data_IF_244048396278
#
_entry.id   IF_244048396278
#
_cell.length_a   1.000
_cell.length_b   1.000
_cell.length_c   1.000
_cell.angle_alpha   90.00
_cell.angle_beta   90.00
_cell.angle_gamma   90.00
#
_symmetry.space_group_name_H-M   'P 1'
#
loop_
_entity.id
_entity.type
_entity.pdbx_description
1 polymer ?
#
# COMPACT_ATOMS: atom_id res chain seq x y z
N UNK A 1 -6.43 7.21 9.49
CA UNK A 1 -6.64 7.91 10.58
C UNK A 1 -6.64 6.68 11.78
N UNK A 2 -6.07 7.18 12.58
CA UNK A 2 -5.52 6.21 14.13
C UNK A 2 -7.22 5.80 14.27
N UNK A 3 -7.12 4.64 14.15
CA UNK A 3 -8.79 3.26 14.09
C UNK A 3 -9.54 3.46 15.64
N UNK A 4 -10.60 3.75 15.35
CA UNK A 4 -12.53 3.65 15.84
C UNK A 4 -11.90 4.35 17.38
N UNK A 5 -11.25 5.21 17.58
CA UNK A 5 -11.36 5.90 18.59
C UNK A 5 -11.74 7.27 18.87
N UNK A 6 -11.46 7.73 18.12
CA UNK A 6 -12.55 9.32 17.58
C UNK A 6 -13.68 9.53 16.57
N UNK A 7 -14.51 10.40 16.64
CA UNK A 7 -15.35 10.42 16.06
C UNK A 7 -15.29 10.92 14.48
N UNK A 8 -15.81 9.99 13.82
CA UNK A 8 -15.63 10.67 12.15
C UNK A 8 -15.09 12.24 11.87
N UNK A 9 -13.76 12.08 11.38
CA UNK A 9 -13.46 13.42 11.22
C UNK A 9 -14.38 14.32 9.94
N UNK A 10 -14.47 15.51 10.48
CA UNK A 10 -14.84 16.38 9.16
C UNK A 10 -14.16 16.37 8.14
N UNK A 11 -15.21 16.72 7.19
CA UNK A 11 -15.08 16.57 5.43
C UNK A 11 -13.46 17.81 5.73
N UNK A 12 -13.54 18.78 6.27
CA UNK A 12 -12.43 19.50 5.96
C UNK A 12 -11.03 19.10 6.45
N UNK A 13 -11.07 18.66 7.71
CA UNK A 13 -10.31 17.66 8.46
C UNK A 13 -9.47 16.70 7.35
N UNK A 14 -10.31 15.52 6.66
CA UNK A 14 -10.00 14.77 6.14
C UNK A 14 -9.59 15.39 4.36
N UNK A 15 -10.15 16.43 4.21
CA UNK A 15 -9.50 17.17 3.16
C UNK A 15 -7.88 17.74 3.42
N UNK A 16 -7.73 17.84 4.87
CA UNK A 16 -6.12 18.78 4.78
C UNK A 16 -5.30 17.04 5.77
N UNK A 17 -6.39 16.43 6.03
CA UNK A 17 -5.01 15.05 6.40
C UNK A 17 -4.52 14.37 5.27
N UNK A 18 -5.44 14.30 4.02
CA UNK A 18 -5.56 13.16 2.85
C UNK A 18 -4.05 13.16 2.60
N UNK A 19 -3.67 12.44 1.72
CA UNK A 19 -2.36 12.52 1.04
C UNK A 19 -2.28 12.01 -0.67
N UNK A 20 -3.84 11.56 -0.64
CA UNK A 20 -4.48 10.99 -1.51
C UNK A 20 -3.85 11.39 -3.00
N UNK A 21 -3.70 12.85 -3.12
CA UNK A 21 -3.30 13.52 -4.40
C UNK A 21 -1.85 13.78 -5.21
N UNK A 22 -1.53 12.44 -4.10
CA UNK A 22 -0.13 12.55 -4.11
C UNK A 22 0.96 10.74 -4.30
N UNK A 23 -0.50 9.90 -3.83
CA UNK A 23 -0.03 8.88 -3.34
C UNK A 23 0.22 7.79 -4.43
N UNK A 24 -0.29 8.41 -5.76
CA UNK A 24 0.00 7.28 -7.20
C UNK A 24 1.26 7.07 -7.32
N UNK A 25 2.07 8.01 -6.48
CA UNK A 25 3.88 7.78 -6.74
C UNK A 25 4.10 6.86 -5.92
N UNK A 26 3.77 5.69 -4.87
CA UNK A 26 4.20 5.11 -3.91
C UNK A 26 3.27 4.02 -4.08
N UNK A 27 1.43 3.81 -4.90
CA UNK A 27 0.86 2.96 -5.14
C UNK A 27 1.14 1.24 -5.11
N UNK A 28 1.71 1.05 -6.23
CA UNK A 28 2.30 -0.12 -6.44
C UNK A 28 3.27 -1.11 -5.78
N UNK A 29 4.22 0.22 -4.90
CA UNK A 29 4.92 0.12 -3.59
C UNK A 29 4.43 -0.53 -2.46
N UNK A 30 3.47 -0.10 -2.36
CA UNK A 30 2.49 0.03 -0.50
C UNK A 30 1.50 -1.57 -0.74
N UNK A 31 1.49 -2.19 -2.77
CA UNK A 31 0.67 -3.28 -2.69
C UNK A 31 1.85 -4.20 -2.85
N UNK A 32 3.08 -4.17 -3.33
CA UNK A 32 4.49 -4.98 -3.07
C UNK A 32 4.36 -5.41 -1.10
N UNK A 33 4.56 -3.97 -0.99
CA UNK A 33 4.78 -4.20 0.08
C UNK A 33 3.72 -4.97 1.61
N UNK A 34 2.97 -4.99 1.02
CA UNK A 34 1.35 -6.11 1.62
C UNK A 34 1.65 -7.50 0.88
N UNK A 35 1.98 -7.66 0.19
CA UNK A 35 2.26 -9.01 -1.24
C UNK A 35 3.64 -9.51 0.15
N UNK A 36 4.55 -8.74 0.30
CA UNK A 36 5.74 -8.90 1.13
C UNK A 36 5.09 -9.34 2.73
N UNK A 37 4.36 -8.54 2.73
CA UNK A 37 3.50 -9.09 4.65
C UNK A 37 2.83 -9.76 4.86
N UNK A 38 2.02 -10.34 3.74
CA UNK A 38 0.63 -11.33 3.57
C UNK A 38 1.75 -12.93 3.96
N UNK A 39 2.93 -12.81 2.83
CA UNK A 39 3.81 -13.69 2.69
C UNK A 39 4.68 -13.85 4.18
N UNK A 40 5.32 -13.12 4.84
CA UNK A 40 5.51 -13.24 5.90
C UNK A 40 4.78 -13.95 7.31
N UNK A 41 3.42 -13.41 6.94
CA UNK A 41 2.06 -14.03 7.74
C UNK A 41 1.99 -15.65 7.68
N UNK A 42 1.69 -15.82 6.60
CA UNK A 42 1.42 -17.44 6.01
C UNK A 42 2.70 -18.06 6.76
N UNK A 43 4.26 -17.25 6.21
CA UNK A 43 5.03 -18.31 6.70
C UNK A 43 5.52 -18.44 8.26
N UNK A 44 4.85 -17.50 8.70
CA UNK A 44 5.08 -17.31 10.62
C UNK A 44 3.39 -18.37 11.13
N UNK A 45 3.22 -18.88 10.12
CA UNK A 45 1.54 -19.23 10.27
C UNK A 45 0.06 -18.45 11.42
N UNK A 46 0.27 -17.26 11.06
CA UNK A 46 -0.55 -16.33 11.39
C UNK A 46 -1.60 -16.54 10.79
N UNK A 47 -1.83 -16.49 9.72
CA UNK A 47 -2.89 -16.99 8.75
C UNK A 47 -2.70 -18.34 7.91
N UNK A 48 -3.94 -18.61 7.66
CA UNK A 48 -3.70 -19.98 6.92
C UNK A 48 -3.95 -19.51 5.41
N UNK A 49 -3.38 -20.84 4.51
CA UNK A 49 -3.18 -21.06 3.37
C UNK A 49 -4.49 -20.38 2.66
N UNK A 50 -5.22 -20.94 2.52
CA UNK A 50 -6.61 -20.59 2.03
C UNK A 50 -7.07 -18.94 1.96
N UNK A 51 -6.96 -18.73 3.27
CA UNK A 51 -7.13 -16.93 3.44
C UNK A 51 -5.88 -16.39 2.67
N UNK A 52 -4.62 -16.63 2.71
CA UNK A 52 -3.48 -16.23 2.61
C UNK A 52 -3.73 -16.19 0.88
N UNK A 53 -3.87 -17.66 0.15
CA UNK A 53 -4.24 -17.20 -1.39
C UNK A 53 -5.57 -16.62 -2.09
N UNK A 54 -6.45 -16.30 -1.07
CA UNK A 54 -7.25 -15.21 -1.22
C UNK A 54 -6.88 -13.43 -1.54
N UNK A 55 -6.06 -13.03 0.04
CA UNK A 55 -5.68 -11.57 0.04
C UNK A 55 -4.79 -12.00 -1.29
N UNK A 56 -4.07 -12.88 -1.60
CA UNK A 56 -2.44 -12.60 -2.67
C UNK A 56 -3.05 -12.43 -4.01
N UNK A 57 -4.55 -13.12 -4.68
CA UNK A 57 -4.95 -13.11 -5.63
C UNK A 57 -5.78 -11.25 -5.52
N UNK A 58 -6.13 -10.66 -4.63
CA UNK A 58 -7.01 -9.78 -4.35
C UNK A 58 -5.57 -8.69 -4.60
N UNK A 59 -4.62 -9.01 -4.04
CA UNK A 59 -3.19 -8.19 -4.03
C UNK A 59 -2.67 -7.69 -4.99
N UNK A 60 -2.50 -9.44 -6.06
CA UNK A 60 -1.49 -9.43 -7.09
C UNK A 60 -2.62 -8.50 -8.77
N UNK A 61 -4.03 -8.32 -8.35
CA UNK A 61 -4.83 -8.05 -9.51
C UNK A 61 -4.49 -5.89 -9.16
N UNK A 62 -4.04 -5.65 -8.17
CA UNK A 62 -3.49 -4.00 -7.82
C UNK A 62 -2.18 -3.71 -8.57
N UNK A 63 -1.37 -5.00 -8.61
CA UNK A 63 -0.40 -4.53 -9.13
C UNK A 63 -0.49 -4.08 -10.82
N UNK A 64 -1.93 -4.34 -11.41
CA UNK A 64 -1.79 -3.85 -12.33
C UNK A 64 -2.39 -1.86 -12.47
N UNK A 65 -2.58 -1.69 -11.52
CA UNK A 65 -3.15 -0.46 -10.72
C UNK A 65 -3.56 -0.41 -9.74
N UNK A 66 -3.47 1.00 -8.96
CA UNK A 66 -4.55 1.12 -7.72
C UNK A 66 -5.44 2.31 -7.91
N UNK A 67 -6.89 1.45 -7.93
CA UNK A 67 -7.46 2.65 -8.44
C UNK A 67 -7.28 3.85 -6.33
N UNK A 68 -7.10 5.20 -6.42
CA UNK A 68 -6.91 6.13 -5.77
C UNK A 68 -8.63 6.16 -5.35
N UNK A 69 -8.92 6.59 -4.66
CA UNK A 69 -10.44 7.41 -4.18
C UNK A 69 -10.47 8.35 -3.08
N UNK A 70 -10.92 9.69 -3.94
CA UNK A 70 -10.64 10.42 -3.03
C UNK A 70 -11.33 10.41 -1.62
N UNK A 71 -12.21 9.86 -1.40
CA UNK A 71 -13.32 9.28 -0.10
C UNK A 71 -12.55 9.10 0.97
N UNK A 72 -11.45 8.37 0.45
CA UNK A 72 -10.23 7.45 1.53
C UNK A 72 -9.05 9.18 1.62
N UNK A 73 -8.54 9.10 3.05
CA UNK A 73 -7.71 9.66 3.29
C UNK A 73 -6.18 9.30 3.08
N UNK A 74 -5.92 7.80 2.34
CA UNK A 74 -4.15 7.23 1.63
C UNK A 74 -4.15 6.31 1.23
N UNK A 75 -3.75 6.12 0.01
CA UNK A 75 -3.25 4.90 -0.59
C UNK A 75 -3.66 3.77 0.46
N UNK A 76 -3.01 3.89 1.55
CA UNK A 76 -3.15 2.87 2.44
C UNK A 76 -4.58 2.15 2.34
N UNK A 77 -5.11 2.59 2.73
CA UNK A 77 -6.59 3.06 3.18
C UNK A 77 -7.42 2.15 1.78
N UNK A 78 -6.70 2.86 0.62
CA UNK A 78 -7.36 2.02 -0.60
C UNK A 78 -6.95 0.69 -1.07
N UNK A 79 -6.20 0.04 -1.01
CA UNK A 79 -5.68 -1.15 -0.63
C UNK A 79 -6.12 -2.09 -0.27
N UNK A 80 -6.46 -1.75 1.41
CA UNK A 80 -7.07 -1.92 2.35
C UNK A 80 -8.45 -2.39 2.32
N UNK A 81 -9.17 -1.18 1.80
CA UNK A 81 -10.60 -1.39 1.36
C UNK A 81 -11.25 -2.50 0.40
N UNK A 82 -10.19 -2.30 -0.39
CA UNK A 82 -10.38 -2.85 -1.63
C UNK A 82 -10.03 -4.56 -1.32
N UNK A 83 -9.30 -4.85 -1.00
CA UNK A 83 -8.82 -6.52 0.01
C UNK A 83 -10.05 -6.69 0.50
N UNK A 84 -10.79 -6.07 1.75
CA UNK A 84 -12.09 -6.19 2.56
C UNK A 84 -12.97 -6.44 1.52
N UNK A 85 -13.30 -5.53 0.22
CA UNK A 85 -14.63 -5.47 -0.53
C UNK A 85 -14.04 -7.29 -1.29
N UNK A 86 -12.82 -7.57 -1.38
CA UNK A 86 -12.53 -8.88 -2.63
C UNK A 86 -12.77 -9.90 -1.84
N UNK A 87 -12.48 -10.44 -0.54
CA UNK A 87 -12.49 -11.53 0.27
C UNK A 87 -12.97 -11.27 1.47
N UNK A 88 -13.97 -10.22 2.02
CA UNK A 88 -14.53 -10.15 3.28
C UNK A 88 -13.85 -9.72 4.47
N UNK A 89 -14.49 -8.86 5.35
CA UNK A 89 -13.40 -7.94 6.62
C UNK A 89 -12.69 -9.19 7.35
N UNK A 90 -13.60 -10.21 7.33
CA UNK A 90 -12.55 -11.24 8.47
C UNK A 90 -10.78 -12.24 7.83
N UNK A 91 -11.57 -12.02 6.71
CA UNK A 91 -10.34 -12.46 5.80
C UNK A 91 -9.06 -11.21 5.65
N UNK A 92 -9.73 -9.93 5.21
CA UNK A 92 -9.07 -8.83 4.51
C UNK A 92 -8.24 -8.05 5.83
N UNK A 93 -9.29 -8.33 6.94
CA UNK A 93 -8.67 -7.54 7.92
C UNK A 93 -7.51 -8.14 8.59
N UNK A 94 -6.83 -9.92 8.61
CA UNK A 94 -5.74 -10.36 8.69
C UNK A 94 -4.69 -9.75 8.20
N UNK A 95 -4.54 -8.78 7.07
CA UNK A 95 -3.58 -8.58 6.90
C UNK A 95 -3.09 -7.22 7.32
N UNK A 96 -3.76 -6.83 8.46
CA UNK A 96 -3.34 -5.92 9.44
C UNK A 96 -2.22 -6.34 10.55
N UNK A 97 -2.39 -7.31 10.66
CA UNK A 97 -1.53 -8.06 12.12
C UNK A 97 -0.17 -7.50 11.94
N UNK A 98 0.40 -7.40 12.82
CA UNK A 98 2.08 -7.37 12.99
C UNK A 98 2.13 -5.95 12.11
N UNK A 99 1.40 -4.86 11.69
CA UNK A 99 2.00 -3.98 10.35
C UNK A 99 1.25 -2.91 11.36
N UNK A 100 2.14 -1.32 11.20
CA UNK A 100 1.74 0.26 11.08
C UNK A 100 1.37 0.49 9.97
N UNK A 101 1.07 1.60 9.79
CA UNK A 101 1.29 2.98 8.89
C UNK A 101 2.43 3.31 8.55
N UNK A 102 3.23 3.32 9.90
CA UNK A 102 4.39 4.11 9.83
C UNK A 102 5.06 3.26 9.48
N UNK A 103 5.63 2.03 9.34
CA UNK A 103 6.45 0.86 8.72
C UNK A 103 6.16 0.57 6.79
N UNK A 104 4.69 0.77 7.12
CA UNK A 104 3.99 0.77 5.30
C UNK A 104 4.64 1.84 4.56
N UNK A 105 4.63 3.31 5.36
CA UNK A 105 4.75 4.47 4.61
C UNK A 105 6.35 3.99 4.18
N UNK A 106 6.86 4.13 5.25
CA UNK A 106 8.60 4.27 5.07
C UNK A 106 9.19 3.29 4.37
N UNK A 107 8.67 1.69 4.30
CA UNK A 107 8.96 0.94 3.27
C UNK A 107 8.98 1.51 1.93
N UNK A 108 7.99 1.65 1.63
CA UNK A 108 6.82 1.49 0.17
C UNK A 108 7.67 3.11 -0.27
N UNK A 109 7.90 4.45 0.09
CA UNK A 109 9.03 5.51 0.20
C UNK A 109 10.03 5.14 -0.08
N UNK A 110 10.64 4.49 0.57
CA UNK A 110 12.39 3.39 0.40
C UNK A 110 12.58 2.31 -1.06
N UNK A 111 11.43 2.25 -1.28
CA UNK A 111 11.70 1.61 -2.70
C UNK A 111 10.98 2.31 -3.76
N UNK A 112 10.52 3.09 -3.54
CA UNK A 112 10.23 4.28 -4.82
C UNK A 112 11.72 4.78 -4.96
N UNK A 113 11.75 5.56 -4.08
CA UNK A 113 13.24 6.25 -3.95
C UNK A 113 14.16 5.47 -4.63
N UNK A 114 14.36 4.46 -4.07
CA UNK A 114 15.56 3.49 -5.10
C UNK A 114 15.45 3.09 -6.51
N UNK A 115 14.08 2.87 -6.66
CA UNK A 115 13.44 3.12 -8.06
C UNK A 115 13.90 4.20 -9.11
N UNK A 116 13.48 5.42 -8.57
CA UNK A 116 13.35 6.75 -9.31
C UNK A 116 14.96 7.09 -9.18
N UNK A 117 15.81 6.67 -8.29
CA UNK A 117 17.50 7.30 -7.84
C UNK A 117 18.38 6.16 -9.37
N UNK A 118 17.56 4.76 -9.22
CA UNK A 118 18.43 3.85 -10.38
C UNK A 118 17.83 4.52 -11.98
N UNK A 119 16.68 5.07 -11.89
CA UNK A 119 16.64 5.68 -13.50
C UNK A 119 17.38 6.76 -13.84
N UNK A 120 17.26 7.69 -12.73
CA UNK A 120 17.92 8.87 -12.60
C UNK A 120 19.01 8.50 -13.20
N UNK A 121 19.65 7.77 -12.35
CA UNK A 121 21.44 6.94 -12.86
C UNK A 121 21.62 6.69 -14.26
N UNK A 122 20.79 5.96 -14.70
CA UNK A 122 20.52 5.51 -15.85
C UNK A 122 20.63 6.75 -16.70
N UNK A 123 19.34 7.88 -16.78
CA UNK A 123 19.29 8.96 -17.34
C UNK A 123 20.75 9.81 -17.39
N UNK A 124 21.02 9.73 -16.32
CA UNK A 124 22.58 11.19 -16.30
C UNK A 124 23.48 9.70 -17.32
N UNK A 125 23.59 9.00 -17.14
CA UNK A 125 24.75 7.49 -18.12
C UNK A 125 24.62 8.43 -19.59
N UNK A 126 23.32 8.46 -20.06
CA UNK A 126 22.98 8.14 -20.60
C UNK A 126 23.28 10.11 -21.80
N UNK A 127 23.04 11.28 -21.12
CA UNK A 127 23.39 12.33 -21.00
C UNK A 127 25.15 12.17 -21.20
N UNK A 128 26.10 11.94 -20.06
CA UNK A 128 27.49 11.27 -20.14
C UNK A 128 27.70 10.61 -21.76
N UNK A 129 27.32 9.56 -22.27
CA UNK A 129 27.50 9.44 -23.18
C UNK A 129 26.98 9.76 -24.71
N UNK A 130 26.28 10.84 -24.53
CA UNK A 130 25.50 12.08 -25.73
C UNK A 130 26.68 13.19 -25.94
N UNK A 131 27.01 13.69 -24.81
CA UNK A 131 28.30 14.38 -25.00
C UNK A 131 29.81 14.50 -25.30
#
# INVERSE_FOLDING_TARGET
MWGARVKAPSLEALRYTSSIAFDDRIALDVVRVNLAHLLMLFKQGIIGLEDAQRIYRSLRRMLKGVELREELEDVHMCVEDEVVRDVGLDVGGKLHTGKSRNDQVATALRMTAKRFCSQLALEVLGLQEAL
#
